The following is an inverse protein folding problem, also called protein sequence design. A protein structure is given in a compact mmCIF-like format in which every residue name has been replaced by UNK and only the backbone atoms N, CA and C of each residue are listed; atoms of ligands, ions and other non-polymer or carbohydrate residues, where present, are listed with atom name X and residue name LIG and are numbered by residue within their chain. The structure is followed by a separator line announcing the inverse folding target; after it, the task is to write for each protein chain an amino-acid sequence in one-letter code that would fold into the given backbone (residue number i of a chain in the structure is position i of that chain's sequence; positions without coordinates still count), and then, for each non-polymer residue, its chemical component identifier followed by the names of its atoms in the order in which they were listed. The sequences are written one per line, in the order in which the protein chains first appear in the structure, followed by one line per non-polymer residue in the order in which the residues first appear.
data_IF_808473741232
#
_entry.id   IF_808473741232
#
_cell.length_a   1.000
_cell.length_b   1.000
_cell.length_c   1.000
_cell.angle_alpha   90.00
_cell.angle_beta   90.00
_cell.angle_gamma   90.00
#
_symmetry.space_group_name_H-M   'P 1'
#
loop_
_entity.id
_entity.type
_entity.pdbx_description
1 polymer ?
#
# COMPACT_ATOMS: atom_id res chain seq x y z
N UNK A 1 -13.55 -2.04 -7.22
CA UNK A 1 -11.77 -2.79 -6.78
C UNK A 1 -11.04 -2.03 -6.44
N UNK A 2 -10.17 -2.08 -5.34
CA UNK A 2 -9.59 -1.24 -4.34
C UNK A 2 -8.22 -1.73 -5.00
N UNK A 3 -6.85 -0.60 -5.03
CA UNK A 3 -5.75 -0.82 -5.37
C UNK A 3 -5.17 -0.39 -4.45
N UNK A 4 -4.07 -0.59 -3.85
CA UNK A 4 -2.97 -0.31 -3.22
C UNK A 4 -1.58 0.46 -4.02
N UNK A 5 -1.04 1.59 -4.23
CA UNK A 5 -0.16 2.15 -4.86
C UNK A 5 0.55 3.23 -4.63
N UNK A 6 1.57 3.39 -5.27
CA UNK A 6 2.14 4.86 -4.63
C UNK A 6 1.59 6.18 -5.78
N UNK A 7 0.68 7.18 -4.80
CA UNK A 7 0.75 8.46 -5.36
C UNK A 7 2.53 9.18 -5.05
N UNK A 8 2.96 10.19 -5.77
CA UNK A 8 3.65 11.27 -5.88
C UNK A 8 3.44 12.03 -4.92
N UNK A 9 4.07 12.55 -4.03
CA UNK A 9 4.13 14.04 -3.20
C UNK A 9 5.41 14.35 -2.85
N UNK A 10 5.21 15.41 -2.83
CA UNK A 10 6.71 16.18 -1.96
C UNK A 10 7.28 17.49 -3.35
N UNK A 11 8.23 17.85 -2.83
CA UNK A 11 8.80 19.10 -4.27
C UNK A 11 9.69 18.62 -4.91
N UNK A 12 9.61 18.95 -6.23
CA UNK A 12 10.68 18.48 -7.04
C UNK A 12 11.56 17.78 -7.19
N UNK A 13 12.94 18.27 -6.09
CA UNK A 13 14.02 18.05 -5.88
C UNK A 13 13.76 16.62 -4.79
N UNK A 14 12.31 16.26 -4.68
CA UNK A 14 12.35 15.00 -3.13
C UNK A 14 11.42 14.71 -3.89
N UNK A 15 11.29 13.37 -4.29
CA UNK A 15 10.13 12.73 -4.40
C UNK A 15 10.22 11.73 -3.46
N UNK A 16 8.85 12.16 -2.08
CA UNK A 16 8.71 11.45 -2.06
C UNK A 16 7.28 10.52 -2.06
N UNK A 17 6.87 9.35 -1.83
CA UNK A 17 5.44 8.59 -1.81
C UNK A 17 4.82 7.94 -0.72
N UNK A 18 3.36 8.64 -1.35
CA UNK A 18 2.80 8.08 -0.30
C UNK A 18 1.86 6.69 -0.47
N UNK A 19 2.20 5.59 0.04
CA UNK A 19 0.42 4.30 -0.11
C UNK A 19 -0.54 4.44 -0.14
N UNK A 20 -1.20 4.83 -0.90
CA UNK A 20 -2.63 4.92 -0.76
C UNK A 20 -3.35 3.66 -1.24
N UNK A 21 -4.44 3.41 -0.70
CA UNK A 21 -5.98 2.63 -1.28
C UNK A 21 -6.69 3.79 -2.05
N UNK A 22 -6.73 2.94 -3.29
CA UNK A 22 -7.95 4.16 -4.31
C UNK A 22 -8.62 3.12 -5.03
N UNK A 23 -10.02 3.60 -4.90
CA UNK A 23 -10.92 2.70 -5.58
C UNK A 23 -10.54 2.86 -7.34
N UNK A 24 -10.81 2.32 -8.16
CA UNK A 24 -10.63 2.48 -9.14
C UNK A 24 -11.74 2.10 -10.32
N UNK A 25 -12.98 2.06 -9.56
CA UNK A 25 -14.51 2.44 -10.03
C UNK A 25 -14.43 3.81 -10.47
N UNK A 26 -13.72 4.96 -9.93
CA UNK A 26 -13.68 6.48 -9.70
C UNK A 26 -13.45 6.47 -11.12
N UNK A 27 -14.14 7.43 -11.75
CA UNK A 27 -13.51 8.11 -12.90
C UNK A 27 -11.98 8.86 -12.85
N UNK A 28 -11.38 9.03 -13.45
CA UNK A 28 -10.39 9.73 -13.58
C UNK A 28 -9.18 9.30 -12.86
N UNK A 29 -8.97 10.33 -11.95
CA UNK A 29 -8.13 9.85 -10.82
C UNK A 29 -8.95 9.18 -9.56
N UNK A 30 -8.85 8.02 -9.00
CA UNK A 30 -9.65 7.64 -7.65
C UNK A 30 -9.51 8.28 -6.80
N UNK A 31 -10.48 8.74 -5.78
CA UNK A 31 -9.92 9.57 -4.52
C UNK A 31 -9.38 8.21 -3.41
N UNK A 32 -8.65 9.13 -3.05
CA UNK A 32 -8.07 8.43 -1.63
C UNK A 32 -8.81 7.70 -0.87
N UNK A 33 -9.11 6.30 -0.62
CA UNK A 33 -9.77 5.88 0.81
C UNK A 33 -9.39 5.95 1.39
N UNK A 34 -7.82 5.76 1.65
CA UNK A 34 -7.08 5.87 3.09
C UNK A 34 -5.97 5.85 2.36
N UNK A 35 -4.39 6.88 3.44
CA UNK A 35 -3.22 6.34 3.73
C UNK A 35 -2.70 5.46 4.16
N UNK A 36 -1.85 4.63 3.90
CA UNK A 36 -1.74 2.98 4.54
C UNK A 36 -0.53 3.10 4.61
N UNK A 37 0.47 4.20 4.57
CA UNK A 37 1.71 4.10 4.69
C UNK A 37 2.95 5.20 3.34
N UNK A 38 3.95 5.23 3.88
CA UNK A 38 4.82 6.37 2.38
C UNK A 38 6.19 5.48 2.32
N UNK A 39 6.74 5.76 1.42
CA UNK A 39 8.06 5.70 0.69
C UNK A 39 9.25 6.36 0.52
N UNK A 40 10.29 6.92 0.74
CA UNK A 40 10.65 7.67 0.64
C UNK A 40 12.43 6.85 0.24
N UNK A 41 12.62 7.26 -1.25
CA UNK A 41 13.75 6.92 -2.21
C UNK A 41 15.12 7.27 -1.93
N UNK A 42 15.02 8.15 -1.20
CA UNK A 42 16.08 9.29 -0.94
C UNK A 42 16.64 8.99 0.71
N UNK A 43 15.92 9.10 1.00
CA UNK A 43 16.57 8.65 2.93
C UNK A 43 16.54 7.26 3.16
N UNK A 44 15.74 6.27 1.96
CA UNK A 44 15.38 4.99 1.72
C UNK A 44 14.83 4.40 3.53
N UNK A 45 13.68 5.32 4.02
CA UNK A 45 12.98 5.22 4.67
C UNK A 45 11.48 4.62 4.29
N UNK A 46 11.11 3.60 4.96
CA UNK A 46 10.03 3.21 4.93
C UNK A 46 8.37 3.04 5.82
N UNK A 47 7.66 3.64 5.72
CA UNK A 47 6.39 3.34 6.73
C UNK A 47 5.29 2.45 6.53
N UNK A 48 5.14 1.57 7.18
CA UNK A 48 3.95 1.23 6.63
C UNK A 48 2.90 0.94 8.02
N UNK A 49 1.43 1.39 7.68
CA UNK A 49 0.46 0.96 8.56
C UNK A 49 -0.31 -0.13 8.60
N UNK A 50 0.75 -1.75 8.92
CA UNK A 50 0.61 -2.68 8.61
C UNK A 50 -1.29 -3.20 9.00
N UNK A 51 -1.85 -2.66 10.12
CA UNK A 51 -3.02 -3.45 10.40
C UNK A 51 -3.82 -2.74 9.00
N UNK A 52 -4.18 -1.53 8.63
CA UNK A 52 -4.37 -0.96 7.75
C UNK A 52 -4.57 -1.72 6.26
N UNK A 53 -3.38 -1.97 6.29
CA UNK A 53 -2.78 -2.47 4.81
C UNK A 53 -3.57 -3.91 4.92
N UNK A 54 -3.29 -4.82 5.72
CA UNK A 54 -3.95 -6.23 6.02
C UNK A 54 -5.35 -5.93 6.04
N UNK A 55 -5.90 -4.97 6.48
CA UNK A 55 -7.26 -4.75 6.31
C UNK A 55 -7.82 -4.93 4.69
N UNK A 56 -7.39 -3.46 3.79
CA UNK A 56 -7.49 -3.96 2.45
C UNK A 56 -7.29 -4.93 1.68
N UNK A 57 -5.91 -5.82 2.20
CA UNK A 57 -5.74 -6.90 1.37
C UNK A 57 -6.50 -7.84 1.72
N UNK A 58 -7.19 -8.40 2.96
CA UNK A 58 -8.00 -9.38 2.89
C UNK A 58 -9.75 -9.00 2.43
N UNK A 59 -10.09 -7.66 1.93
CA UNK A 59 -11.18 -6.94 1.32
C UNK A 59 -10.65 -7.67 -0.20
N UNK A 60 -9.91 -8.16 -0.26
CA UNK A 60 -8.96 -8.09 -2.16
C UNK A 60 -8.69 -7.26 -2.89
N UNK A 61 -7.82 -6.14 -1.95
CA UNK A 61 -7.01 -4.96 -2.84
C UNK A 61 -6.21 -5.40 -3.63
N UNK A 62 -5.81 -4.75 -4.64
CA UNK A 62 -4.26 -5.64 -5.00
C UNK A 62 -3.32 -4.64 -4.87
N UNK A 63 -2.30 -4.73 -4.85
CA UNK A 63 -1.16 -3.88 -4.72
C UNK A 63 -0.43 -4.01 -6.17
N UNK A 64 0.32 -2.58 -6.72
CA UNK A 64 0.70 -2.58 -7.34
C UNK A 64 1.77 -2.93 -7.17
N UNK A 65 2.97 -3.11 -8.62
CA UNK A 65 3.86 -3.86 -8.82
C UNK A 65 4.76 -3.47 -7.48
N UNK A 66 5.43 -2.05 -7.48
CA UNK A 66 6.59 -1.70 -6.61
C UNK A 66 5.73 -1.80 -5.72
N UNK A 67 4.57 -1.57 -4.99
CA UNK A 67 3.86 -1.68 -3.60
C UNK A 67 3.95 -3.12 -3.47
N UNK A 68 3.44 -4.04 -4.34
CA UNK A 68 3.81 -5.24 -3.84
C UNK A 68 5.30 -5.53 -3.50
N UNK A 69 6.67 -5.13 -4.08
CA UNK A 69 7.69 -5.07 -3.76
C UNK A 69 8.11 -4.42 -2.29
N UNK A 70 7.16 -3.68 -2.18
CA UNK A 70 7.64 -2.99 -0.80
C UNK A 70 6.97 -3.96 -0.26
N UNK A 71 5.36 -4.38 0.27
CA UNK A 71 4.72 -4.77 1.20
C UNK A 71 5.86 -6.57 1.18
N UNK A 72 6.04 -6.91 0.21
CA UNK A 72 6.96 -8.15 0.15
C UNK A 72 8.38 -8.00 1.34
N UNK A 73 9.10 -7.17 0.93
CA UNK A 73 10.67 -6.66 1.27
C UNK A 73 10.11 -6.40 2.63
N UNK A 74 9.21 -5.96 3.19
CA UNK A 74 8.48 -5.72 5.08
C UNK A 74 7.87 -7.33 5.26
N UNK A 75 7.44 -7.99 4.95
CA UNK A 75 7.37 -9.26 5.36
C UNK A 75 5.35 -9.74 5.57
N UNK A 76 4.92 -8.08 4.99
CA UNK A 76 3.57 -7.60 5.40
C UNK A 76 2.76 -9.42 5.09
N UNK A 77 2.87 -10.32 3.45
CA UNK A 77 2.51 -11.42 2.94
C UNK A 77 2.29 -12.53 4.09
N UNK A 78 3.43 -12.52 4.59
CA UNK A 78 3.78 -13.67 5.59
C UNK A 78 3.00 -13.22 6.61
N UNK A 79 2.86 -11.72 7.24
CA UNK A 79 1.44 -11.78 8.44
C UNK A 79 0.15 -11.98 7.59
N UNK A 80 0.21 -12.02 6.51
CA UNK A 80 -1.36 -12.15 6.12
C UNK A 80 -1.90 -13.75 6.05
N UNK A 81 -0.65 -14.41 5.72
CA UNK A 81 -0.51 -15.85 5.18
C UNK A 81 -0.85 -16.57 6.70
N UNK A 82 -0.23 -15.81 8.09
CA UNK A 82 -0.48 -16.61 9.11
C UNK A 82 -1.69 -16.31 9.38
N UNK A 83 -2.49 -15.03 9.35
CA UNK A 83 -3.55 -14.85 9.70
C UNK A 83 -4.48 -15.49 9.44
N UNK A 84 -4.52 -15.60 7.71
CA UNK A 84 -5.43 -16.86 7.13
C UNK A 84 -5.51 -17.78 8.08
N UNK A 85 -4.13 -18.77 7.97
CA UNK A 85 -4.09 -19.58 8.87
C UNK A 85 -4.70 -20.51 9.67
N UNK A 86 -4.82 -18.87 10.41
CA UNK A 86 -5.38 -18.72 11.79
C UNK A 86 -7.07 -19.60 11.70
N UNK A 87 -7.54 -18.99 11.38
CA UNK A 87 -9.24 -19.25 10.43
C UNK A 87 -9.28 -20.52 9.85
N UNK A 88 -8.11 -21.05 9.75
CA UNK A 88 -8.58 -22.86 9.34
C UNK A 88 -8.75 -23.71 10.21
#
# INVERSE_FOLDING_TARGET
MVKLRLKRCGRKQRAVYRIVAIDVRSRREGRDLRKVGFYDPINNQTYLNVPAILYFLEKGAQPTGTVHDILRKAGVFTELSLNQTKFN
#
